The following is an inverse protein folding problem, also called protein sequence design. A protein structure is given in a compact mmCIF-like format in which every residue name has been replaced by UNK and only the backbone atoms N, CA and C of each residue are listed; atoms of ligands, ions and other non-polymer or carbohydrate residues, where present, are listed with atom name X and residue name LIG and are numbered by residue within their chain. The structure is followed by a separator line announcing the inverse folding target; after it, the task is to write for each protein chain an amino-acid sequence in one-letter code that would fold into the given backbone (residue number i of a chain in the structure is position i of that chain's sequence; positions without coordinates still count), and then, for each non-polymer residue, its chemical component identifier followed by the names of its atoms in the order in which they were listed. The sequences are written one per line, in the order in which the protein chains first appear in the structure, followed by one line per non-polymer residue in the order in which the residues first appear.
data_IF_616595078836
#
_entry.id   IF_616595078836
#
_cell.length_a   1.000
_cell.length_b   1.000
_cell.length_c   1.000
_cell.angle_alpha   90.00
_cell.angle_beta   90.00
_cell.angle_gamma   90.00
#
_symmetry.space_group_name_H-M   'P 1'
#
loop_
_entity.id
_entity.type
_entity.pdbx_description
1 polymer ?
#
# COMPACT_ATOMS: atom_id res chain seq x y z
N UNK A 1 35.32 -21.36 -3.47
CA UNK A 1 34.33 -21.63 -2.18
C UNK A 1 33.60 -20.52 -3.21
N UNK A 2 32.66 -21.26 -3.79
CA UNK A 2 31.34 -20.67 -4.33
C UNK A 2 30.40 -20.59 -3.72
N UNK A 3 29.65 -19.04 -3.13
CA UNK A 3 28.69 -18.68 -2.73
C UNK A 3 28.03 -18.50 -3.79
N UNK A 4 27.01 -19.72 -4.11
CA UNK A 4 26.15 -19.08 -5.30
C UNK A 4 24.56 -18.96 -4.35
N UNK A 5 24.12 -17.88 -4.20
CA UNK A 5 23.45 -17.14 -3.66
C UNK A 5 21.78 -17.33 -4.55
N UNK A 6 21.58 -18.11 -3.64
CA UNK A 6 19.42 -18.18 -4.04
C UNK A 6 19.04 -18.92 -2.55
N UNK A 7 17.82 -17.95 -2.30
CA UNK A 7 17.57 -17.62 -0.59
C UNK A 7 16.48 -16.80 -0.50
N UNK A 8 14.84 -17.03 -1.36
CA UNK A 8 14.19 -16.63 -1.37
C UNK A 8 13.36 -17.49 -0.26
N UNK A 9 13.27 -16.66 0.58
CA UNK A 9 12.21 -17.68 1.37
C UNK A 9 10.77 -17.01 2.13
N UNK A 10 10.34 -17.99 1.01
CA UNK A 10 9.20 -18.37 1.27
C UNK A 10 9.14 -20.17 1.43
N UNK A 11 9.26 -20.74 2.97
CA UNK A 11 9.85 -22.22 2.90
C UNK A 11 8.30 -22.77 2.69
N UNK A 12 8.56 -23.35 1.69
CA UNK A 12 7.08 -24.51 1.21
C UNK A 12 7.77 -25.52 2.15
N UNK A 13 6.44 -26.26 3.24
CA UNK A 13 6.88 -27.33 4.09
C UNK A 13 7.28 -28.49 3.34
N UNK A 14 7.67 -28.38 2.14
CA UNK A 14 8.08 -29.60 1.56
C UNK A 14 9.62 -29.38 1.13
N UNK A 15 10.07 -28.06 1.88
CA UNK A 15 11.80 -27.88 1.15
C UNK A 15 12.27 -27.22 0.23
N UNK A 16 11.52 -27.19 -0.90
CA UNK A 16 11.68 -26.57 -1.76
C UNK A 16 12.28 -24.81 -2.09
N UNK A 17 13.14 -24.16 -2.30
CA UNK A 17 12.98 -22.88 -3.01
C UNK A 17 12.83 -22.21 -3.91
N UNK A 18 11.35 -21.53 -3.39
CA UNK A 18 10.44 -20.81 -4.27
C UNK A 18 11.31 -19.77 -5.03
N UNK A 19 10.35 -20.11 -6.37
CA UNK A 19 11.02 -19.68 -7.57
C UNK A 19 11.02 -17.64 -7.16
N UNK A 20 11.75 -17.16 -7.66
CA UNK A 20 12.12 -15.40 -7.88
C UNK A 20 10.51 -14.86 -7.87
N UNK A 21 10.13 -15.22 -9.06
CA UNK A 21 9.22 -14.78 -9.75
C UNK A 21 7.86 -15.14 -8.90
N UNK A 22 7.37 -16.43 -8.38
CA UNK A 22 7.10 -16.92 -7.52
C UNK A 22 6.60 -16.33 -6.05
N UNK A 23 7.74 -15.90 -5.63
CA UNK A 23 7.42 -14.73 -4.72
C UNK A 23 6.86 -13.46 -4.60
N UNK A 24 7.38 -13.20 -6.11
CA UNK A 24 7.20 -11.16 -6.34
C UNK A 24 5.70 -11.55 -6.72
N UNK A 25 5.31 -12.90 -7.28
CA UNK A 25 3.42 -12.24 -7.90
C UNK A 25 3.16 -12.93 -5.98
N UNK A 26 3.25 -13.79 -5.64
CA UNK A 26 2.76 -13.60 -4.13
C UNK A 26 2.76 -12.60 -3.34
N UNK A 27 3.67 -11.36 -3.13
CA UNK A 27 3.96 -10.28 -2.39
C UNK A 27 2.93 -9.28 -2.95
N UNK A 28 3.07 -9.30 -4.60
CA UNK A 28 1.70 -8.45 -5.39
C UNK A 28 0.29 -8.74 -5.09
N UNK A 29 0.06 -10.15 -4.69
CA UNK A 29 -1.37 -10.90 -4.52
C UNK A 29 -1.73 -10.01 -3.24
N UNK A 30 -0.82 -10.28 -2.12
CA UNK A 30 -0.72 -9.84 -0.82
C UNK A 30 -1.13 -7.85 -0.64
N UNK A 31 -0.25 -7.40 -1.83
CA UNK A 31 -0.18 -5.97 -1.27
C UNK A 31 -1.58 -5.49 -1.83
N UNK A 32 -2.27 -6.05 -2.98
CA UNK A 32 -3.52 -6.25 -3.63
C UNK A 32 -4.62 -6.47 -2.68
N UNK A 33 -4.55 -7.12 -1.90
CA UNK A 33 -5.41 -7.75 -1.08
C UNK A 33 -5.85 -6.82 0.03
N UNK A 34 -4.39 -6.33 0.66
CA UNK A 34 -4.21 -5.28 2.13
C UNK A 34 -4.54 -3.87 1.36
N UNK A 35 -4.58 -3.56 -0.18
CA UNK A 35 -5.37 -2.07 -0.57
C UNK A 35 -6.80 -2.25 -0.66
N UNK A 36 -7.45 -3.90 -1.05
CA UNK A 36 -8.62 -4.03 -1.04
C UNK A 36 -9.03 -3.87 0.13
N UNK A 37 -8.26 -4.32 1.53
CA UNK A 37 -9.06 -4.27 3.14
C UNK A 37 -9.51 -2.77 3.73
N UNK A 38 -7.79 -1.98 2.94
CA UNK A 38 -7.86 -0.38 3.14
C UNK A 38 -8.85 0.24 2.85
N UNK A 39 -9.57 0.09 1.35
CA UNK A 39 -10.17 0.36 0.42
C UNK A 39 -11.76 0.34 1.06
N UNK A 40 -11.94 -0.72 1.76
CA UNK A 40 -13.39 -1.09 2.36
C UNK A 40 -13.19 -0.32 3.79
N UNK A 41 -12.51 -0.34 4.19
CA UNK A 41 -12.39 0.93 5.08
C UNK A 41 -12.44 2.26 5.18
N UNK A 42 -11.93 2.67 4.32
CA UNK A 42 -12.09 4.19 3.44
C UNK A 42 -13.58 4.42 3.24
N UNK A 43 -14.15 3.25 2.50
CA UNK A 43 -15.66 3.19 1.95
C UNK A 43 -16.45 3.22 3.25
N UNK A 44 -16.19 2.56 4.38
CA UNK A 44 -17.07 2.37 5.46
C UNK A 44 -16.77 4.20 6.04
N UNK A 45 -15.62 4.70 6.16
CA UNK A 45 -15.51 5.73 6.97
C UNK A 45 -16.03 6.94 6.07
N UNK A 46 -16.24 7.02 5.30
CA UNK A 46 -16.85 7.59 3.73
C UNK A 46 -18.46 7.84 4.40
N UNK A 47 -19.19 6.71 4.20
CA UNK A 47 -20.68 6.44 4.68
C UNK A 47 -21.06 6.74 6.16
N UNK A 48 -20.43 6.63 6.97
CA UNK A 48 -20.47 6.96 8.26
C UNK A 48 -20.09 8.77 8.30
N UNK A 49 -19.10 9.27 8.04
CA UNK A 49 -18.62 10.87 8.89
C UNK A 49 -18.84 11.75 7.24
N UNK A 50 -19.20 11.31 6.13
CA UNK A 50 -19.35 11.86 5.09
C UNK A 50 -20.49 11.98 4.16
N UNK A 51 -21.72 11.39 4.94
CA UNK A 51 -22.95 11.13 4.21
C UNK A 51 -23.57 12.18 3.18
N UNK A 52 -22.72 13.49 3.01
CA UNK A 52 -23.47 14.71 1.94
C UNK A 52 -22.44 14.78 1.01
N UNK A 53 -21.32 13.28 0.80
CA UNK A 53 -20.34 13.22 -0.07
C UNK A 53 -19.39 13.75 0.21
N UNK A 54 -17.64 12.90 0.08
CA UNK A 54 -16.76 13.10 0.13
C UNK A 54 -15.86 14.39 -0.80
N UNK A 55 -15.27 15.34 -0.17
CA UNK A 55 -14.45 16.65 -0.95
C UNK A 55 -14.15 16.94 0.23
N UNK A 56 -12.52 17.21 -0.50
CA UNK A 56 -11.66 17.72 1.01
C UNK A 56 -11.31 19.10 -0.03
N UNK A 57 -11.34 19.85 0.73
CA UNK A 57 -11.10 21.25 0.63
C UNK A 57 -9.91 21.84 1.36
N UNK A 58 -9.74 21.36 2.23
CA UNK A 58 -8.71 21.44 3.53
C UNK A 58 -8.81 21.01 4.56
N UNK A 59 -7.61 20.86 5.43
CA UNK A 59 -7.54 19.81 6.63
C UNK A 59 -8.42 20.21 7.91
N UNK A 60 -9.14 20.99 7.23
CA UNK A 60 -10.25 21.54 8.38
C UNK A 60 -11.59 20.64 7.97
N UNK A 61 -11.75 19.67 6.56
CA UNK A 61 -12.97 18.89 6.52
C UNK A 61 -12.29 17.43 7.15
N UNK A 62 -11.06 16.91 7.67
CA UNK A 62 -11.31 15.97 8.34
C UNK A 62 -11.72 16.51 10.03
N UNK A 63 -12.10 17.67 10.75
CA UNK A 63 -12.41 17.81 11.69
C UNK A 63 -14.16 17.04 12.01
N UNK A 64 -14.76 16.29 10.87
CA UNK A 64 -15.78 16.02 11.16
C UNK A 64 -15.66 14.39 11.66
N UNK A 65 -14.41 13.91 12.08
CA UNK A 65 -14.26 12.67 12.72
C UNK A 65 -13.78 12.89 13.78
N UNK A 66 -14.46 11.98 14.84
CA UNK A 66 -14.30 12.39 16.24
C UNK A 66 -12.66 11.93 16.41
N UNK A 67 -12.57 12.42 17.74
CA UNK A 67 -10.53 12.53 17.71
C UNK A 67 -9.95 10.66 18.31
N UNK A 68 -11.23 10.02 19.03
CA UNK A 68 -11.20 8.81 19.27
C UNK A 68 -11.32 7.89 17.83
N UNK A 69 -11.86 8.13 16.61
CA UNK A 69 -11.75 7.54 15.42
C UNK A 69 -10.04 8.10 14.69
N UNK A 70 -9.75 9.40 14.70
CA UNK A 70 -8.55 10.01 14.55
C UNK A 70 -7.53 8.71 15.04
N UNK A 71 -7.21 8.12 16.01
CA UNK A 71 -6.75 7.28 16.40
C UNK A 71 -6.24 6.02 15.90
N UNK A 72 -7.97 5.53 15.59
CA UNK A 72 -8.21 4.33 15.21
C UNK A 72 -7.21 4.37 13.74
N UNK A 73 -7.66 5.34 12.64
CA UNK A 73 -7.08 5.73 11.53
C UNK A 73 -5.20 5.60 11.98
N UNK A 74 -4.61 6.52 12.73
CA UNK A 74 -3.73 6.43 12.41
C UNK A 74 -3.05 5.06 13.31
N UNK A 75 -3.91 4.40 14.16
CA UNK A 75 -3.20 2.65 14.32
C UNK A 75 -2.88 2.15 12.96
N UNK A 76 -3.88 2.18 12.45
CA UNK A 76 -4.32 1.31 11.25
C UNK A 76 -3.71 1.47 10.21
N UNK A 77 -2.96 2.84 9.53
CA UNK A 77 -2.22 3.34 8.95
C UNK A 77 -0.57 2.36 9.23
N UNK A 78 0.13 2.75 10.61
CA UNK A 78 0.67 2.18 11.11
C UNK A 78 0.95 0.68 11.09
N UNK A 79 -0.24 -0.14 11.06
CA UNK A 79 -0.61 -1.61 11.17
C UNK A 79 0.01 -2.16 9.84
N UNK A 80 -0.56 -1.13 8.76
CA UNK A 80 -0.80 -1.62 6.97
C UNK A 80 0.82 -1.51 7.19
N UNK A 81 1.75 -0.19 7.54
CA UNK A 81 2.85 -0.09 7.17
C UNK A 81 3.85 -1.59 7.57
N UNK A 82 3.21 -1.71 8.90
CA UNK A 82 3.75 -3.12 9.85
C UNK A 82 3.68 -4.23 9.04
N UNK A 83 2.56 -4.17 8.40
CA UNK A 83 2.14 -5.55 7.77
C UNK A 83 3.00 -5.73 6.53
N UNK A 84 3.00 -4.37 5.42
CA UNK A 84 4.18 -4.62 4.30
C UNK A 84 5.46 -4.92 4.49
N UNK A 85 5.79 -4.17 5.57
CA UNK A 85 7.24 -4.75 6.11
C UNK A 85 7.54 -5.97 6.52
N UNK A 86 6.80 -6.37 7.30
CA UNK A 86 7.03 -7.79 7.75
C UNK A 86 6.97 -8.44 6.82
N UNK A 87 5.85 -8.65 5.60
CA UNK A 87 6.13 -9.27 4.72
C UNK A 87 6.88 -8.97 3.37
N UNK A 88 7.53 -7.90 3.20
CA UNK A 88 8.70 -7.54 2.70
C UNK A 88 10.21 -8.24 3.30
N UNK A 89 10.37 -8.52 4.61
CA UNK A 89 11.34 -8.71 5.56
C UNK A 89 11.33 -10.41 5.41
N UNK A 90 10.19 -10.78 4.87
CA UNK A 90 10.27 -12.86 4.60
C UNK A 90 10.39 -12.87 3.33
N UNK A 91 9.71 -12.30 2.76
CA UNK A 91 9.97 -11.91 0.96
C UNK A 91 11.56 -12.66 0.53
N UNK A 92 12.67 -12.26 1.06
CA UNK A 92 13.91 -12.29 0.76
C UNK A 92 15.04 -12.12 1.86
N UNK A 93 15.93 -12.59 1.72
CA UNK A 93 17.30 -13.00 2.73
C UNK A 93 17.92 -11.71 2.46
N UNK A 94 18.12 -10.86 1.51
CA UNK A 94 19.33 -10.03 1.39
C UNK A 94 18.55 -8.61 1.55
N UNK A 95 19.18 -7.61 2.70
CA UNK A 95 18.42 -6.23 2.74
C UNK A 95 18.27 -5.63 1.37
N UNK A 96 19.11 -5.58 0.76
CA UNK A 96 18.57 -4.69 -0.35
C UNK A 96 17.44 -5.19 -1.41
N UNK A 97 17.40 -6.06 -1.20
CA UNK A 97 15.90 -7.23 -1.69
C UNK A 97 14.83 -6.69 -0.93
N UNK A 98 14.96 -6.77 0.48
CA UNK A 98 14.12 -6.99 1.33
C UNK A 98 13.01 -5.51 0.86
N UNK A 99 14.34 -4.28 0.81
CA UNK A 99 13.70 -2.62 0.54
C UNK A 99 13.08 -2.63 -0.37
N UNK A 100 13.62 -3.21 -1.61
CA UNK A 100 12.65 -3.17 -2.71
C UNK A 100 11.57 -4.36 -2.83
N UNK A 101 11.54 -5.09 -2.29
CA UNK A 101 10.35 -6.01 -1.55
C UNK A 101 9.52 -5.23 -0.85
N UNK A 102 9.89 -4.26 0.04
CA UNK A 102 9.10 -3.66 0.79
C UNK A 102 8.23 -2.15 -0.44
N UNK A 103 9.08 -1.31 -1.29
CA UNK A 103 8.85 -0.06 -2.16
C UNK A 103 8.08 -1.37 -3.30
N UNK A 104 8.19 -2.36 -3.80
CA UNK A 104 7.28 -2.72 -4.48
C UNK A 104 6.18 -3.05 -3.86
N UNK A 105 5.63 -3.91 -3.03
CA UNK A 105 4.53 -4.33 -2.13
C UNK A 105 3.57 -2.53 -2.02
N UNK A 106 4.34 -1.77 -1.45
CA UNK A 106 3.98 -0.56 -0.68
C UNK A 106 3.46 0.27 -1.99
N UNK A 107 3.90 0.32 -3.46
CA UNK A 107 3.49 0.68 -4.45
C UNK A 107 2.14 0.19 -4.92
N UNK A 108 2.29 -1.51 -5.17
CA UNK A 108 1.76 -1.70 -5.56
C UNK A 108 -0.02 -1.66 -4.53
N UNK A 109 0.14 -1.83 -3.47
CA UNK A 109 -0.50 -1.79 -2.35
C UNK A 109 -1.89 -0.22 -3.02
N UNK A 110 -0.47 0.59 -3.05
CA UNK A 110 -1.30 1.76 -2.91
C UNK A 110 -2.19 1.91 -4.29
N UNK A 111 -1.68 1.98 -5.28
CA UNK A 111 -1.97 1.40 -6.70
C UNK A 111 -3.70 0.93 -6.62
N UNK A 112 -3.45 -0.08 -5.94
CA UNK A 112 -4.73 -1.07 -5.51
C UNK A 112 -5.93 -0.24 -4.88
N UNK A 113 -5.58 0.50 -3.90
CA UNK A 113 -5.89 1.09 -3.18
C UNK A 113 -7.46 1.89 -3.69
N UNK A 114 -6.49 3.05 -4.73
CA UNK A 114 -7.37 3.67 -5.73
C UNK A 114 -7.90 2.98 -6.77
N UNK A 115 -7.03 1.96 -7.12
CA UNK A 115 -8.29 1.36 -7.81
C UNK A 115 -9.67 0.26 -7.59
N UNK A 116 -9.41 0.03 -6.27
CA UNK A 116 -11.00 -0.44 -5.32
C UNK A 116 -12.07 0.92 -4.92
N UNK A 117 -11.25 2.27 -4.33
CA UNK A 117 -12.35 3.17 -4.67
C UNK A 117 -12.93 3.82 -5.71
N UNK A 118 -11.65 3.67 -6.75
CA UNK A 118 -12.66 4.01 -8.01
C UNK A 118 -14.03 3.07 -8.29
N UNK A 119 -13.48 1.61 -8.39
CA UNK A 119 -14.52 0.74 -8.40
C UNK A 119 -15.73 0.96 -7.42
N UNK A 120 -15.57 1.33 -6.02
CA UNK A 120 -16.92 1.32 -5.03
C UNK A 120 -17.12 2.55 -5.07
N UNK A 121 -16.97 3.33 -5.06
CA UNK A 121 -17.14 4.93 -4.97
C UNK A 121 -17.04 5.91 -6.00
N UNK A 122 -16.36 5.54 -7.49
CA UNK A 122 -16.02 6.44 -8.09
C UNK A 122 -14.73 7.67 -8.29
N UNK A 123 -14.59 7.12 -6.97
CA UNK A 123 -13.58 7.92 -6.68
C UNK A 123 -12.31 7.90 -7.26
N UNK A 124 -11.41 8.76 -7.92
CA UNK A 124 -11.42 10.01 -7.81
C UNK A 124 -12.22 10.91 -8.98
N UNK A 125 -12.98 11.42 -9.10
CA UNK A 125 -13.86 12.12 -10.11
C UNK A 125 -12.63 12.87 -11.15
N UNK A 126 -11.79 13.51 -10.54
CA UNK A 126 -10.48 13.79 -11.38
C UNK A 126 -9.43 13.41 -11.01
N UNK A 127 -8.20 13.11 -11.92
CA UNK A 127 -6.77 13.19 -11.28
C UNK A 127 -6.13 14.10 -10.50
N UNK A 128 -6.14 15.43 -10.60
CA UNK A 128 -6.58 17.14 -9.96
C UNK A 128 -7.29 16.84 -8.57
N UNK A 129 -8.23 16.44 -8.04
CA UNK A 129 -9.01 16.04 -6.78
C UNK A 129 -7.92 15.74 -5.91
N UNK A 130 -8.33 16.45 -4.79
CA UNK A 130 -7.56 16.50 -3.53
C UNK A 130 -8.09 15.58 -2.60
N UNK A 131 -7.10 14.35 -1.93
CA UNK A 131 -6.73 13.48 -0.91
C UNK A 131 -5.99 13.86 -0.77
N UNK A 132 -6.22 12.30 0.94
CA UNK A 132 -5.17 12.56 1.76
C UNK A 132 -4.38 11.19 1.79
N UNK A 133 -3.15 11.26 1.38
CA UNK A 133 -2.70 10.23 1.44
C UNK A 133 -2.35 8.79 1.87
N UNK A 134 -2.15 9.26 3.40
CA UNK A 134 -1.70 8.85 4.57
C UNK A 134 -1.62 10.30 6.05
N UNK A 135 -1.51 9.95 6.67
CA UNK A 135 -1.77 10.41 8.23
C UNK A 135 -0.74 10.51 9.19
N UNK A 136 0.49 9.63 8.82
CA UNK A 136 1.47 9.06 9.14
C UNK A 136 2.68 10.06 8.65
N UNK A 137 3.59 10.69 9.24
CA UNK A 137 4.05 11.30 10.34
C UNK A 137 2.75 12.58 10.40
N UNK A 138 2.40 13.18 9.53
CA UNK A 138 1.44 14.08 9.33
C UNK A 138 0.78 14.34 7.99
N UNK A 139 -0.53 14.54 8.11
CA UNK A 139 -1.12 14.64 6.84
C UNK A 139 -0.63 14.82 6.10
N UNK A 140 -0.81 14.08 4.75
CA UNK A 140 -0.36 14.12 3.14
C UNK A 140 -1.50 14.38 2.59
N UNK A 141 -1.66 15.94 1.90
CA UNK A 141 -3.25 16.36 1.07
C UNK A 141 -2.06 16.79 -0.15
N UNK A 142 -2.86 16.30 -1.07
CA UNK A 142 -2.86 16.59 -2.40
C UNK A 142 -3.69 16.12 -3.64
N UNK A 143 -3.13 16.22 -4.93
CA UNK A 143 -3.68 16.02 -6.15
C UNK A 143 -3.80 14.45 -5.96
N UNK A 144 -4.62 13.67 -6.37
CA UNK A 144 -4.37 12.30 -6.65
C UNK A 144 -3.34 11.61 -8.10
N UNK A 145 -3.13 12.41 -8.45
CA UNK A 145 -2.02 12.24 -9.76
C UNK A 145 -0.90 11.90 -9.47
N UNK A 146 -0.53 12.89 -8.12
CA UNK A 146 0.97 12.81 -7.62
C UNK A 146 1.02 11.05 -7.14
N UNK A 147 0.22 10.41 -6.03
CA UNK A 147 0.78 8.87 -5.64
C UNK A 147 0.38 8.23 -7.11
N UNK A 148 0.02 8.37 -7.38
CA UNK A 148 -0.67 7.58 -8.79
C UNK A 148 0.61 7.72 -9.69
N UNK A 149 1.33 8.72 -9.92
CA UNK A 149 2.65 8.74 -10.80
C UNK A 149 3.73 8.04 -9.87
N UNK A 150 4.05 8.76 -8.71
CA UNK A 150 5.21 8.33 -7.62
C UNK A 150 5.10 6.66 -7.53
N UNK A 151 4.12 6.20 -7.18
CA UNK A 151 3.98 4.82 -7.05
C UNK A 151 4.25 4.06 -8.13
N UNK A 152 3.36 4.34 -9.39
CA UNK A 152 3.66 3.91 -10.76
C UNK A 152 5.42 3.53 -10.81
N UNK A 153 5.77 4.91 -11.04
CA UNK A 153 7.48 4.51 -11.30
C UNK A 153 8.41 4.05 -10.53
N UNK A 154 7.63 3.99 -9.03
CA UNK A 154 8.89 3.39 -7.81
C UNK A 154 8.49 1.79 -7.81
N UNK A 155 7.09 1.44 -8.21
CA UNK A 155 6.46 -0.08 -8.22
C UNK A 155 7.73 -0.51 -9.65
N UNK A 156 7.46 -0.07 -10.68
CA UNK A 156 8.48 -0.39 -12.00
C UNK A 156 9.53 -0.49 -11.47
N UNK A 157 10.10 0.44 -10.77
CA UNK A 157 11.62 0.19 -10.74
C UNK A 157 12.35 -0.81 -10.10
N UNK A 158 11.27 -0.67 -8.22
CA UNK A 158 11.49 -1.75 -7.86
C UNK A 158 11.46 -3.44 -8.09
N UNK A 159 10.01 -3.55 -9.48
CA UNK A 159 10.12 -4.83 -9.73
C UNK A 159 11.19 -5.50 -10.53
N UNK A 160 12.18 -3.72 -11.27
CA UNK A 160 12.95 -4.42 -12.40
C UNK A 160 14.02 -4.63 -11.53
N UNK A 161 14.57 -4.01 -10.32
CA UNK A 161 15.72 -4.53 -9.26
C UNK A 161 15.40 -5.99 -8.36
N UNK A 162 13.93 -6.01 -8.62
CA UNK A 162 13.77 -7.57 -7.70
C UNK A 162 13.96 -8.87 -8.80
N UNK A 163 13.93 -8.52 -10.35
CA UNK A 163 14.14 -9.64 -11.20
C UNK A 163 16.02 -9.65 -11.47
N UNK A 164 16.51 -8.48 -11.06
CA UNK A 164 18.23 -8.70 -11.03
C UNK A 164 18.45 -9.82 -10.21
#
# INVERSE_FOLDING_TARGET
MNFHGAGCILFDMTGRETSRNRTITILAIYAVAMGLLEAAVVVYLRELYYPQGFSIQSVWDLAVIPQKIMAVEYSREAATIVMLAAVALLAFRETSRRLWAFLFAFSAWDIAYYVFLYIFLGWPPALTTLDVYFLIPFPWIGPVWIPLLLFSVLGAFSFSRLRK
#
